data_IF_867121251159
#
_entry.id   IF_867121251159
#
_cell.length_a   1.000
_cell.length_b   1.000
_cell.length_c   1.000
_cell.angle_alpha   90.00
_cell.angle_beta   90.00
_cell.angle_gamma   90.00
#
_symmetry.space_group_name_H-M   'P 1'
#
loop_
_entity.id
_entity.type
_entity.pdbx_description
1 polymer ?
#
# COMPACT_ATOMS: atom_id res chain seq x y z
N UNK A 1 -6.12 -0.32 -8.50
CA UNK A 1 -7.37 0.28 -8.22
C UNK A 1 -8.50 -0.74 -9.18
N UNK A 2 -7.80 -1.11 -10.36
CA UNK A 2 -8.51 -2.19 -11.60
C UNK A 2 -9.04 -3.03 -10.50
N UNK A 3 -8.24 -3.35 -9.42
CA UNK A 3 -8.56 -4.75 -8.52
C UNK A 3 -10.27 -4.22 -7.78
N UNK A 4 -9.76 -3.56 -6.77
CA UNK A 4 -10.84 -3.33 -6.18
C UNK A 4 -12.20 -2.40 -6.73
N UNK A 5 -12.44 -2.02 -7.36
CA UNK A 5 -13.03 -1.23 -8.42
C UNK A 5 -14.13 -1.85 -9.33
N UNK A 6 -13.24 -2.91 -10.26
CA UNK A 6 -13.55 -3.26 -11.56
C UNK A 6 -13.51 -5.35 -11.43
N UNK A 7 -12.83 -6.01 -10.85
CA UNK A 7 -12.08 -7.01 -10.92
C UNK A 7 -13.11 -7.43 -9.54
N UNK A 8 -12.79 -7.13 -8.39
CA UNK A 8 -13.78 -7.67 -7.36
C UNK A 8 -15.20 -7.44 -7.51
N UNK A 9 -15.86 -6.36 -7.95
CA UNK A 9 -17.30 -6.15 -7.65
C UNK A 9 -17.74 -7.53 -8.76
N UNK A 10 -16.79 -7.14 -10.04
CA UNK A 10 -17.19 -8.26 -11.20
C UNK A 10 -17.50 -9.44 -10.89
N UNK A 11 -16.56 -9.92 -9.71
CA UNK A 11 -15.96 -11.68 -9.20
C UNK A 11 -17.38 -11.37 -8.17
N UNK A 12 -17.97 -10.58 -7.54
CA UNK A 12 -19.19 -10.65 -6.46
C UNK A 12 -20.43 -10.86 -7.07
N UNK A 13 -20.74 -10.22 -8.79
CA UNK A 13 -21.26 -9.96 -9.49
C UNK A 13 -22.69 -8.40 -9.11
N UNK A 14 -22.00 -7.48 -8.33
CA UNK A 14 -22.07 -6.23 -7.90
C UNK A 14 -21.10 -5.37 -7.62
N UNK A 15 -21.82 -4.18 -8.11
CA UNK A 15 -20.47 -3.30 -7.94
C UNK A 15 -20.64 -2.09 -6.46
N UNK A 16 -21.94 -2.68 -5.96
CA UNK A 16 -22.40 -2.39 -4.73
C UNK A 16 -21.12 -2.65 -3.10
N UNK A 17 -20.20 -4.28 -3.90
CA UNK A 17 -19.23 -4.70 -3.35
C UNK A 17 -17.73 -4.14 -3.30
N UNK A 18 -17.77 -3.39 -4.59
CA UNK A 18 -16.71 -2.35 -4.60
C UNK A 18 -16.08 -1.65 -3.65
N UNK A 19 -14.99 -1.08 -3.72
CA UNK A 19 -14.46 -0.39 -2.50
C UNK A 19 -15.08 1.12 -2.67
N UNK A 20 -15.96 1.47 -1.51
CA UNK A 20 -16.27 3.02 -1.59
C UNK A 20 -15.59 4.14 -1.70
N UNK A 21 -15.75 5.60 -1.99
CA UNK A 21 -14.79 6.52 -2.40
C UNK A 21 -14.87 7.28 -1.01
N UNK A 22 -14.26 6.88 0.21
CA UNK A 22 -14.24 7.65 1.21
C UNK A 22 -13.27 7.02 2.11
N UNK A 23 -12.65 7.51 3.07
CA UNK A 23 -12.07 6.98 4.37
C UNK A 23 -12.74 5.74 4.99
N UNK A 24 -13.47 6.11 5.64
CA UNK A 24 -14.48 5.23 6.59
C UNK A 24 -14.98 3.96 5.49
N UNK A 25 -15.03 4.27 3.92
CA UNK A 25 -15.68 3.09 3.57
C UNK A 25 -14.66 2.49 3.02
N UNK A 26 -13.22 3.17 2.69
CA UNK A 26 -11.76 1.62 2.44
C UNK A 26 -12.21 0.91 3.83
N UNK A 27 -12.02 1.77 4.76
CA UNK A 27 -12.27 0.35 6.10
C UNK A 27 -13.65 -0.48 5.98
N UNK A 28 -14.24 -0.37 6.05
CA UNK A 28 -15.82 -0.86 6.26
C UNK A 28 -14.96 -1.91 4.51
N UNK A 29 -14.92 -1.77 3.68
CA UNK A 29 -13.86 -2.56 2.51
C UNK A 29 -13.40 -3.58 2.99
N UNK A 30 -12.18 -3.24 3.90
CA UNK A 30 -10.96 -4.03 4.50
C UNK A 30 -11.56 -5.02 5.52
N UNK A 31 -12.13 -4.01 6.28
CA UNK A 31 -12.96 -5.11 7.64
C UNK A 31 -13.96 -6.51 6.77
N UNK A 32 -14.87 -5.94 5.62
CA UNK A 32 -15.92 -6.78 5.13
C UNK A 32 -14.88 -8.56 4.26
N UNK A 33 -14.03 -7.76 3.54
CA UNK A 33 -13.13 -8.62 2.95
C UNK A 33 -12.21 -9.52 3.37
N UNK A 34 -11.74 -9.33 4.63
CA UNK A 34 -11.22 -10.03 5.90
C UNK A 34 -11.96 -11.30 6.51
N UNK A 35 -13.08 -10.36 6.98
CA UNK A 35 -14.23 -11.73 7.27
C UNK A 35 -14.69 -12.46 6.21
N UNK A 36 -14.68 -12.25 4.69
CA UNK A 36 -15.32 -12.99 4.05
C UNK A 36 -13.89 -14.23 2.98
N UNK A 37 -12.80 -13.31 3.10
CA UNK A 37 -11.78 -14.02 2.43
C UNK A 37 -10.29 -14.25 3.41
N UNK A 38 -10.69 -13.84 4.65
CA UNK A 38 -9.31 -14.02 5.28
C UNK A 38 -8.20 -13.57 4.93
N UNK A 39 -8.12 -12.20 4.17
CA UNK A 39 -7.14 -12.25 3.26
C UNK A 39 -5.48 -11.58 4.22
N UNK A 40 -5.28 -11.65 4.66
CA UNK A 40 -4.56 -11.77 5.94
C UNK A 40 -3.64 -12.82 6.10
N UNK A 41 -3.83 -13.82 5.91
CA UNK A 41 -3.37 -15.73 5.39
C UNK A 41 -3.37 -15.63 3.98
N UNK A 42 -3.67 -14.83 3.34
CA UNK A 42 -3.23 -15.04 1.66
C UNK A 42 -1.99 -14.63 1.54
N UNK A 43 -1.36 -15.61 0.70
CA UNK A 43 0.17 -15.29 0.58
C UNK A 43 0.71 -13.66 -0.05
N UNK A 44 -0.44 -13.18 -1.61
CA UNK A 44 -0.02 -12.59 -2.53
C UNK A 44 -0.15 -10.90 -1.75
N UNK A 45 -1.28 -11.51 -0.53
CA UNK A 45 -1.67 -9.94 0.46
C UNK A 45 -0.02 -9.93 1.05
N UNK A 46 0.43 -11.06 1.74
CA UNK A 46 1.66 -11.23 2.37
C UNK A 46 2.93 -10.80 2.20
N UNK A 47 3.03 -10.94 0.25
CA UNK A 47 4.41 -10.63 -0.66
C UNK A 47 3.81 -8.99 -0.76
N UNK A 48 2.70 -8.13 -1.13
CA UNK A 48 1.94 -7.42 -1.11
C UNK A 48 2.54 -6.21 0.11
N UNK A 49 2.51 -6.65 1.39
CA UNK A 49 3.15 -6.05 2.46
C UNK A 49 4.17 -6.08 2.70
N UNK A 50 4.92 -7.19 2.19
CA UNK A 50 6.69 -7.24 2.32
C UNK A 50 6.95 -5.98 1.34
N UNK A 51 6.39 -5.91 0.10
CA UNK A 51 6.54 -5.45 -0.96
C UNK A 51 6.78 -3.80 -0.42
N UNK A 52 5.43 -3.60 -0.10
CA UNK A 52 5.53 -1.98 1.00
C UNK A 52 6.37 -1.15 2.10
N UNK A 53 6.39 -2.61 2.58
CA UNK A 53 7.36 -2.34 4.05
C UNK A 53 8.77 -2.43 3.70
N UNK A 54 9.05 -3.19 2.69
CA UNK A 54 10.49 -3.16 1.89
C UNK A 54 11.16 -1.99 1.08
N UNK A 55 9.98 -1.10 0.69
CA UNK A 55 10.02 -0.25 -0.05
C UNK A 55 10.43 1.35 0.40
N UNK A 56 9.40 1.33 1.36
CA UNK A 56 9.70 2.14 2.47
C UNK A 56 10.87 2.58 3.14
N UNK A 57 11.92 1.29 3.86
CA UNK A 57 12.67 0.70 4.02
C UNK A 57 13.82 1.10 3.18
N UNK A 58 14.12 0.51 1.76
CA UNK A 58 14.95 0.81 1.09
C UNK A 58 14.43 2.50 0.91
N UNK A 59 13.77 3.01 0.43
CA UNK A 59 13.65 4.81 0.17
C UNK A 59 14.27 5.43 1.36
N UNK A 60 13.91 4.86 2.48
CA UNK A 60 14.38 5.52 3.50
C UNK A 60 15.87 5.60 3.52
N UNK A 61 16.59 4.07 3.79
CA UNK A 61 18.04 3.77 3.51
C UNK A 61 18.68 4.41 2.64
N UNK A 62 17.99 4.65 1.34
CA UNK A 62 18.49 5.23 0.07
C UNK A 62 19.27 6.86 0.10
N UNK A 63 17.98 7.43 1.16
CA UNK A 63 17.83 8.48 1.09
C UNK A 63 18.97 9.09 2.23
N UNK A 64 19.11 8.09 3.26
CA UNK A 64 20.32 7.83 4.27
C UNK A 64 21.53 7.87 3.72
N UNK A 65 21.97 7.02 2.98
CA UNK A 65 22.92 6.94 1.94
C UNK A 65 23.53 8.19 1.48
N UNK A 66 22.79 8.45 0.57
CA UNK A 66 22.96 9.64 -0.28
C UNK A 66 22.67 10.37 0.55
N UNK A 67 22.34 11.11 1.31
CA UNK A 67 22.49 12.39 2.49
C UNK A 67 23.88 12.10 2.91
N UNK A 68 24.36 10.97 3.42
CA UNK A 68 25.62 11.14 4.06
C UNK A 68 26.86 11.06 3.54
N UNK A 69 26.77 11.19 2.20
CA UNK A 69 28.18 10.55 0.72
C UNK A 69 27.85 12.29 0.66
N UNK A 70 27.20 13.28 0.81
CA UNK A 70 27.14 14.46 -0.07
C UNK A 70 28.80 14.73 -0.01
N UNK A 71 29.68 15.35 -0.96
CA UNK A 71 30.35 16.55 -0.95
C UNK A 71 30.65 17.63 -0.61
N UNK A 72 31.16 18.35 0.36
CA UNK A 72 30.63 19.19 0.98
C UNK A 72 31.14 20.39 0.08
N UNK A 73 30.05 20.79 -0.73
CA UNK A 73 29.79 21.91 -1.79
C UNK A 73 29.30 23.64 -1.24
N UNK A 74 28.66 23.65 0.07
CA UNK A 74 27.79 24.50 0.45
C UNK A 74 28.61 25.19 1.73
N UNK A 75 28.06 26.16 2.36
CA UNK A 75 29.07 26.93 3.27
C UNK A 75 27.75 26.16 4.71
N UNK A 76 28.37 26.48 5.84
CA UNK A 76 27.12 26.25 7.12
C UNK A 76 25.99 27.47 7.31
N UNK A 77 26.25 28.36 6.36
CA UNK A 77 25.30 29.48 6.66
C UNK A 77 24.83 29.58 5.78
N UNK A 78 24.51 29.05 4.21
CA UNK A 78 23.69 28.49 3.08
C UNK A 78 22.74 27.43 3.47
#
# INVERSE_FOLDING_TARGET
STAVFLVYPIGQGSFSDGMPLGISGTFNFMIVFQAEHNILMHPFHQLGVAGVFGGSLFSAMHGSLVTSSLVRETTEIE
#
